data_IF_257686421052
#
_entry.id   IF_257686421052
#
_cell.length_a   1.000
_cell.length_b   1.000
_cell.length_c   1.000
_cell.angle_alpha   90.00
_cell.angle_beta   90.00
_cell.angle_gamma   90.00
#
_symmetry.space_group_name_H-M   'P 1'
#
loop_
_entity.id
_entity.type
_entity.pdbx_description
1 polymer ?
#
# COMPACT_ATOMS: atom_id res chain seq x y z
N UNK A 1 4.17 -5.71 0.88
CA UNK A 1 3.28 -4.66 1.17
C UNK A 1 2.59 -4.45 -0.17
N UNK A 2 2.83 -3.76 -1.05
CA UNK A 2 2.13 -4.01 -2.48
C UNK A 2 2.06 -4.85 -3.33
N UNK A 3 0.89 -5.08 -3.53
CA UNK A 3 0.19 -6.12 -4.41
C UNK A 3 0.44 -6.70 -5.55
N UNK A 4 1.97 -6.20 -6.19
CA UNK A 4 2.33 -6.57 -7.28
C UNK A 4 3.10 -7.93 -7.54
N UNK A 5 2.74 -8.50 -8.68
CA UNK A 5 3.05 -9.79 -8.69
C UNK A 5 4.41 -9.35 -8.69
N UNK A 6 5.18 -10.90 -8.36
CA UNK A 6 6.62 -11.03 -9.09
C UNK A 6 6.76 -10.84 -10.53
N UNK A 7 8.10 -10.27 -10.94
CA UNK A 7 7.81 -10.16 -12.58
C UNK A 7 7.39 -8.68 -13.18
N UNK A 8 7.06 -7.69 -11.76
CA UNK A 8 7.68 -6.30 -12.81
C UNK A 8 8.49 -5.30 -13.05
N UNK A 9 8.67 -4.94 -13.72
CA UNK A 9 9.68 -3.93 -14.89
C UNK A 9 10.01 -3.16 -13.63
N UNK A 10 9.66 -2.65 -12.85
CA UNK A 10 10.08 -1.49 -12.16
C UNK A 10 9.74 -1.75 -10.48
N UNK A 11 11.04 -1.24 -9.95
CA UNK A 11 10.51 -1.56 -8.50
C UNK A 11 9.44 -0.95 -8.04
N UNK A 12 8.55 -1.56 -7.36
CA UNK A 12 7.25 -1.10 -6.81
C UNK A 12 7.62 0.26 -6.09
N UNK A 13 6.40 1.13 -6.14
CA UNK A 13 6.26 2.55 -5.75
C UNK A 13 5.22 2.97 -5.33
N UNK A 14 5.22 3.32 -3.79
CA UNK A 14 3.69 3.58 -3.43
C UNK A 14 3.07 5.00 -4.51
N UNK A 15 2.15 4.73 -4.47
CA UNK A 15 1.10 5.49 -5.04
C UNK A 15 0.62 6.80 -3.92
N UNK A 16 0.75 7.76 -3.61
CA UNK A 16 0.88 9.08 -2.54
C UNK A 16 -0.94 8.88 -2.81
N UNK A 17 -1.24 9.64 -3.89
CA UNK A 17 -2.58 10.02 -4.09
C UNK A 17 -3.55 8.32 -4.60
N UNK A 18 -3.15 7.55 -5.03
CA UNK A 18 -4.06 6.65 -4.76
C UNK A 18 -4.63 5.89 -3.55
N UNK A 19 -3.35 6.39 -2.41
CA UNK A 19 -2.93 5.06 -1.10
C UNK A 19 -4.30 6.20 -0.32
N UNK A 20 -4.02 7.33 -0.63
CA UNK A 20 -4.83 8.63 0.14
C UNK A 20 -6.31 8.37 -0.46
N UNK A 21 -6.55 8.50 -1.51
CA UNK A 21 -8.02 7.69 -1.95
C UNK A 21 -8.70 6.52 -1.56
N UNK A 22 -7.88 5.37 -1.49
CA UNK A 22 -8.22 4.41 -1.08
C UNK A 22 -8.56 4.11 0.26
N UNK A 23 -7.86 5.08 1.40
CA UNK A 23 -7.37 5.39 2.94
C UNK A 23 -9.43 5.69 3.03
N UNK A 24 -9.99 7.02 2.07
CA UNK A 24 -10.48 7.96 2.21
C UNK A 24 -12.08 6.59 1.92
N UNK A 25 -11.84 5.60 0.89
CA UNK A 25 -12.62 4.30 0.69
C UNK A 25 -13.16 3.92 1.54
N UNK A 26 -12.20 2.90 2.47
CA UNK A 26 -11.59 2.50 3.56
C UNK A 26 -12.46 2.54 4.23
N UNK A 27 -12.43 4.42 5.12
CA UNK A 27 -12.96 5.19 5.94
C UNK A 27 -14.25 5.25 6.11
N UNK A 28 -14.80 5.48 4.38
CA UNK A 28 -16.37 5.82 4.49
C UNK A 28 -16.84 4.54 4.00
N UNK A 29 -16.41 3.37 3.66
CA UNK A 29 -17.02 1.89 3.76
C UNK A 29 -17.24 1.76 5.20
N UNK A 30 -15.88 2.11 6.22
CA UNK A 30 -16.38 0.76 7.31
C UNK A 30 -17.14 2.21 8.26
N UNK A 31 -17.86 3.31 7.67
CA UNK A 31 -19.41 4.46 8.37
C UNK A 31 -18.57 4.76 9.52
N UNK A 32 -17.02 5.54 9.32
CA UNK A 32 -16.20 6.17 9.96
C UNK A 32 -15.98 7.61 9.67
N UNK A 33 -16.00 8.45 9.99
CA UNK A 33 -15.85 9.64 9.81
C UNK A 33 -14.25 10.47 10.27
N UNK A 34 -14.05 10.68 9.66
CA UNK A 34 -13.25 12.43 10.19
C UNK A 34 -12.51 12.12 11.16
N UNK A 35 -13.59 12.70 12.12
CA UNK A 35 -13.95 13.11 13.35
C UNK A 35 -13.60 11.81 14.20
N UNK A 36 -14.23 10.88 14.07
CA UNK A 36 -14.41 9.33 14.94
C UNK A 36 -12.55 9.36 14.43
N UNK A 37 -11.94 9.01 13.37
CA UNK A 37 -10.71 8.19 13.07
C UNK A 37 -9.89 9.69 13.98
N UNK A 38 -9.93 10.65 13.79
CA UNK A 38 -9.05 11.99 14.38
C UNK A 38 -9.46 11.25 16.24
N UNK A 39 -10.58 11.17 16.91
CA UNK A 39 -10.40 10.61 17.82
C UNK A 39 -9.71 9.19 18.65
N UNK A 40 -10.06 8.18 17.87
CA UNK A 40 -9.28 6.99 18.02
C UNK A 40 -8.14 6.71 17.85
N UNK A 41 -7.43 7.43 16.65
CA UNK A 41 -6.15 7.93 16.36
C UNK A 41 -5.06 8.90 17.69
N UNK A 42 -6.31 9.55 18.67
CA UNK A 42 -5.55 10.58 19.71
C UNK A 42 -5.02 11.62 19.34
N UNK A 43 -5.54 12.19 17.71
CA UNK A 43 -4.95 13.55 16.91
C UNK A 43 -5.51 14.41 17.99
N UNK A 44 -5.15 15.98 17.73
CA UNK A 44 -5.53 17.17 18.40
C UNK A 44 -6.31 17.46 17.68
N UNK A 45 -6.20 17.53 16.28
CA UNK A 45 -6.51 17.93 14.98
C UNK A 45 -6.85 16.79 13.62
N UNK A 46 -7.35 16.89 12.97
CA UNK A 46 -7.72 16.32 11.86
C UNK A 46 -6.77 16.50 10.52
N UNK A 47 -5.28 17.58 10.40
CA UNK A 47 -4.57 18.00 9.59
C UNK A 47 -3.71 16.54 9.32
N UNK A 48 -3.40 15.55 9.55
CA UNK A 48 -2.60 14.18 9.37
C UNK A 48 -3.29 13.63 8.37
N UNK A 49 -4.67 13.36 8.88
CA UNK A 49 -5.68 12.34 8.19
C UNK A 49 -6.11 13.62 6.59
N UNK A 50 -5.85 14.36 6.89
CA UNK A 50 -6.28 15.20 5.54
C UNK A 50 -5.39 15.20 4.69
N UNK A 51 -3.95 15.28 5.12
CA UNK A 51 -2.70 15.18 4.32
C UNK A 51 -2.83 13.72 4.00
N UNK A 52 -2.88 12.44 4.72
CA UNK A 52 -3.05 11.45 3.98
C UNK A 52 -3.94 11.12 2.78
N UNK A 53 -5.12 11.56 2.82
CA UNK A 53 -6.09 11.30 1.79
C UNK A 53 -6.12 12.07 1.06
N UNK A 54 -5.36 13.09 1.19
CA UNK A 54 -4.77 14.29 0.07
C UNK A 54 -3.78 13.90 -1.14
N UNK A 55 -2.98 12.81 -0.22
CA UNK A 55 -1.89 12.46 -1.13
C UNK A 55 -0.36 12.77 -0.62
N UNK A 56 -0.73 13.49 0.16
CA UNK A 56 0.47 14.63 0.60
C UNK A 56 1.62 13.97 1.03
N UNK A 57 1.45 13.09 2.06
CA UNK A 57 1.92 12.05 2.98
C UNK A 57 1.49 10.74 2.98
N UNK A 58 2.13 9.80 3.60
CA UNK A 58 1.63 8.31 4.29
C UNK A 58 1.75 8.48 5.57
N UNK A 59 0.93 7.97 6.10
CA UNK A 59 0.55 7.63 7.42
C UNK A 59 2.16 7.16 8.15
N UNK A 60 2.62 7.09 9.34
CA UNK A 60 3.63 6.47 10.13
C UNK A 60 3.27 5.03 9.81
N UNK A 61 4.49 4.39 10.07
CA UNK A 61 4.18 2.36 10.36
C UNK A 61 3.25 2.56 11.43
N UNK A 62 3.30 3.00 12.39
CA UNK A 62 3.01 2.82 13.73
C UNK A 62 1.17 3.60 13.29
N UNK A 63 1.01 4.26 12.69
CA UNK A 63 -0.55 4.96 12.18
C UNK A 63 -0.86 4.02 11.27
N UNK A 64 0.06 3.37 10.56
CA UNK A 64 -0.74 2.35 9.19
C UNK A 64 -1.18 1.04 9.93
N UNK A 65 -0.40 0.65 11.18
CA UNK A 65 -1.22 -0.23 11.97
C UNK A 65 -2.13 0.02 12.92
N UNK A 66 -2.41 1.22 13.35
CA UNK A 66 -3.57 1.37 14.11
C UNK A 66 -4.72 1.22 12.43
N UNK A 67 -4.04 1.84 11.80
CA UNK A 67 -5.26 2.81 10.90
C UNK A 67 -6.32 0.68 10.59
N UNK A 68 -5.44 0.24 10.04
CA UNK A 68 -5.91 -0.69 9.68
C UNK A 68 -7.02 -1.54 10.72
N UNK A 69 -6.37 -1.68 12.16
CA UNK A 69 -7.24 -2.36 12.82
C UNK A 69 -9.01 -1.45 12.87
N UNK A 70 -8.31 -0.18 12.92
CA UNK A 70 -9.50 0.82 13.06
C UNK A 70 -10.45 0.25 11.46
N UNK A 71 -9.88 0.15 10.38
CA UNK A 71 -10.48 0.65 9.15
C UNK A 71 -10.98 -1.20 8.69
N UNK A 72 -10.65 -2.04 9.75
CA UNK A 72 -10.57 -3.71 9.34
C UNK A 72 -10.41 -4.25 8.73
N UNK A 73 -8.78 -3.50 7.97
CA UNK A 73 -7.79 -4.42 6.75
C UNK A 73 -6.64 -4.04 7.27
N UNK A 74 -6.18 -4.22 6.52
CA UNK A 74 -4.62 -4.48 6.59
C UNK A 74 -3.92 -3.60 5.95
N UNK A 75 -2.39 -3.23 6.42
CA UNK A 75 -1.64 -2.38 5.99
C UNK A 75 -1.59 -2.78 4.34
N UNK A 76 -1.27 -3.90 4.47
CA UNK A 76 -0.99 -4.32 2.52
C UNK A 76 -2.16 -3.61 1.77
N UNK A 77 -3.52 -4.14 2.73
CA UNK A 77 -4.69 -3.37 1.60
C UNK A 77 -4.76 -2.01 1.40
N UNK A 78 -4.16 -1.17 2.40
CA UNK A 78 -4.40 0.26 2.27
C UNK A 78 -3.47 1.02 1.63
N UNK A 79 -2.15 0.68 1.42
CA UNK A 79 -0.91 0.70 0.56
C UNK A 79 -1.34 0.58 -0.88
N UNK A 80 -1.15 1.35 -1.86
CA UNK A 80 -1.60 0.89 -3.27
C UNK A 80 0.05 1.33 -4.09
N UNK A 81 0.23 0.60 -4.79
CA UNK A 81 1.71 0.85 -5.80
C UNK A 81 1.28 1.55 -7.13
N UNK A 82 1.68 2.12 -7.50
CA UNK A 82 1.54 2.46 -8.84
C UNK A 82 1.74 1.92 -10.11
N UNK A 83 0.90 1.74 -10.75
CA UNK A 83 0.44 0.44 -12.06
C UNK A 83 1.50 0.96 -13.09
N UNK A 84 1.50 -0.14 -13.67
CA UNK A 84 2.34 -0.70 -14.70
C UNK A 84 1.70 -0.25 -16.04
N UNK A 85 2.88 1.09 -17.06
CA UNK A 85 1.81 1.27 -18.08
C UNK A 85 1.95 -0.12 -18.92
N UNK A 86 0.71 -0.52 -20.19
CA UNK A 86 0.70 -1.30 -20.74
C UNK A 86 1.52 -1.60 -22.19
N UNK A 87 1.94 0.04 -22.06
CA UNK A 87 2.98 0.10 -22.92
C UNK A 87 4.37 -0.85 -22.77
N UNK A 88 4.40 -1.71 -21.10
CA UNK A 88 6.09 -2.26 -21.28
C UNK A 88 5.51 -3.77 -20.95
N UNK A 89 4.91 -4.18 -21.79
CA UNK A 89 4.54 -5.57 -21.50
C UNK A 89 5.83 -6.19 -21.84
N UNK A 90 6.33 -5.97 -22.75
CA UNK A 90 7.50 -6.71 -23.90
C UNK A 90 8.30 -6.51 -22.46
N UNK A 91 9.08 -5.57 -22.10
CA UNK A 91 9.85 -5.48 -20.79
C UNK A 91 9.24 -6.28 -19.66
N UNK A 92 8.13 -5.73 -19.26
CA UNK A 92 7.68 -6.47 -18.13
C UNK A 92 8.02 -8.10 -18.17
N UNK A 93 7.74 -8.76 -19.52
CA UNK A 93 7.71 -9.97 -19.35
C UNK A 93 10.04 -10.91 -19.05
N UNK A 94 10.11 -9.89 -19.54
CA UNK A 94 11.71 -10.18 -19.25
C UNK A 94 12.07 -9.85 -17.82
N UNK A 95 11.86 -8.47 -17.58
CA UNK A 95 11.95 -8.37 -16.30
C UNK A 95 11.16 -9.39 -14.73
N UNK A 96 10.41 -9.59 -15.63
CA UNK A 96 9.45 -11.20 -15.01
C UNK A 96 10.08 -12.63 -14.63
N UNK A 97 10.84 -12.71 -15.56
CA UNK A 97 12.07 -13.66 -15.71
C UNK A 97 13.09 -13.10 -14.65
N UNK A 98 13.68 -12.39 -14.60
CA UNK A 98 14.75 -12.02 -13.76
C UNK A 98 13.95 -12.03 -12.27
N UNK A 99 12.50 -11.73 -12.06
CA UNK A 99 12.25 -10.97 -10.51
C UNK A 99 11.69 -12.84 -10.32
N UNK A 100 11.14 -13.35 -11.05
CA UNK A 100 10.71 -14.91 -10.90
C UNK A 100 12.36 -15.84 -10.00
N UNK A 101 13.08 -15.36 -10.97
CA UNK A 101 14.46 -16.24 -10.58
C UNK A 101 15.07 -15.77 -9.30
N UNK A 102 14.90 -14.44 -9.07
CA UNK A 102 15.11 -14.05 -7.62
C UNK A 102 14.22 -14.79 -6.77
N UNK A 103 13.18 -14.54 -6.89
CA UNK A 103 12.15 -15.46 -5.75
C UNK A 103 12.32 -16.44 -5.54
N UNK A 104 12.29 -17.57 -6.75
CA UNK A 104 12.44 -18.47 -6.62
C UNK A 104 13.99 -19.00 -5.75
N UNK A 105 15.05 -18.69 -6.36
CA UNK A 105 16.26 -19.07 -5.35
C UNK A 105 15.73 -18.28 -3.79
N UNK A 106 15.24 -17.17 -3.50
CA UNK A 106 15.00 -17.29 -2.40
C UNK A 106 14.38 -17.98 -1.90
N UNK A 107 13.14 -18.58 -2.21
CA UNK A 107 12.36 -19.32 -1.74
C UNK A 107 13.36 -20.76 -1.51
N UNK A 108 13.59 -20.84 -2.63
CA UNK A 108 14.23 -22.32 -2.34
C UNK A 108 15.52 -22.38 -1.03
N UNK A 109 16.40 -21.39 -1.38
CA UNK A 109 16.95 -21.36 0.57
C UNK A 109 16.00 -21.93 1.76
N UNK A 110 14.94 -20.63 1.95
CA UNK A 110 14.09 -20.75 2.77
C UNK A 110 13.74 -22.42 3.03
N UNK A 111 13.18 -23.17 2.11
CA UNK A 111 12.64 -23.83 2.06
C UNK A 111 13.76 -25.01 2.44
N UNK A 112 15.33 -25.08 2.07
CA UNK A 112 16.43 -25.60 2.45
C UNK A 112 16.79 -25.57 3.71
N UNK A 113 16.18 -24.57 4.37
CA UNK A 113 16.08 -24.37 5.75
C UNK A 113 15.49 -25.18 6.96
#
# INVERSE_FOLDING_TARGET
MCKKPVGVTKVPVIDLAATGRNITKLRTKAGISVRDLQAVMGFTNPQAIYKWQNGCCLPSIDNLVILAAVLGTTVDDILVCEDESSDDIANQFDMMSRWQRIFIQLNRVSAQN
#
